data_IF_679327544416
#
_entry.id   IF_679327544416
#
_cell.length_a   1.000
_cell.length_b   1.000
_cell.length_c   1.000
_cell.angle_alpha   90.00
_cell.angle_beta   90.00
_cell.angle_gamma   90.00
#
_symmetry.space_group_name_H-M   'P 1'
#
loop_
_entity.id
_entity.type
_entity.pdbx_description
1 polymer ?
#
# COMPACT_ATOMS: atom_id res chain seq x y z
N UNK A 1 16.83 22.24 -5.77
CA UNK A 1 16.48 21.82 -7.39
C UNK A 1 16.53 23.12 -8.32
N UNK A 2 17.61 22.79 -9.62
CA UNK A 2 17.87 23.52 -10.29
C UNK A 2 16.83 24.32 -11.06
N UNK A 3 16.16 25.39 -11.19
CA UNK A 3 15.08 26.26 -11.89
C UNK A 3 15.54 25.76 -13.64
N UNK A 4 16.32 25.17 -14.15
CA UNK A 4 16.57 24.48 -15.48
C UNK A 4 15.32 22.71 -15.27
N UNK A 5 16.01 22.45 -13.90
CA UNK A 5 15.34 21.26 -13.98
C UNK A 5 14.03 21.17 -14.21
N UNK A 6 13.50 22.04 -13.54
CA UNK A 6 11.85 22.42 -13.59
C UNK A 6 11.23 22.94 -15.05
N UNK A 7 11.72 23.61 -15.15
CA UNK A 7 11.41 24.04 -16.69
C UNK A 7 11.46 22.86 -17.81
N UNK A 8 12.58 21.85 -17.65
CA UNK A 8 12.39 20.96 -18.37
C UNK A 8 11.64 19.85 -18.36
N UNK A 9 11.23 19.45 -16.81
CA UNK A 9 9.99 18.77 -16.70
C UNK A 9 8.66 19.21 -17.25
N UNK A 10 8.53 20.87 -16.89
CA UNK A 10 6.98 21.58 -17.77
C UNK A 10 7.41 21.01 -19.08
N UNK A 11 8.59 21.49 -19.87
CA UNK A 11 8.64 21.02 -21.11
C UNK A 11 8.04 19.66 -21.80
N UNK A 12 8.70 18.93 -21.31
CA UNK A 12 8.45 17.16 -20.96
C UNK A 12 6.82 17.42 -21.02
N UNK A 13 6.29 17.71 -19.92
CA UNK A 13 4.67 17.53 -19.30
C UNK A 13 3.85 18.37 -20.82
N UNK A 14 4.19 19.41 -21.59
CA UNK A 14 3.80 19.99 -22.43
C UNK A 14 4.27 19.49 -23.69
N UNK A 15 4.17 18.32 -24.07
CA UNK A 15 5.13 17.91 -25.30
C UNK A 15 4.49 17.33 -26.09
N UNK A 16 3.25 16.34 -25.45
CA UNK A 16 2.12 15.87 -25.75
C UNK A 16 2.01 14.63 -26.59
N UNK A 17 3.82 14.25 -25.94
CA UNK A 17 3.93 12.69 -26.32
C UNK A 17 3.17 11.51 -25.10
N UNK A 18 1.86 11.82 -25.25
CA UNK A 18 1.49 11.14 -24.31
C UNK A 18 -0.53 10.26 -24.96
N UNK A 19 0.64 10.07 -26.21
CA UNK A 19 0.00 8.86 -26.74
C UNK A 19 1.10 7.40 -26.33
N UNK A 20 0.58 6.85 -25.42
CA UNK A 20 1.23 5.48 -25.46
C UNK A 20 1.24 4.56 -26.84
N UNK A 21 2.21 4.47 -27.08
CA UNK A 21 2.73 3.32 -28.32
C UNK A 21 1.31 2.20 -28.38
N UNK A 22 1.52 1.96 -26.88
CA UNK A 22 0.81 0.15 -26.98
C UNK A 22 0.17 0.86 -25.45
N UNK A 23 -1.16 0.94 -25.35
CA UNK A 23 -1.68 0.93 -24.24
C UNK A 23 -1.70 -0.64 -23.64
N UNK A 24 -1.49 -0.88 -22.97
CA UNK A 24 -1.07 -2.86 -22.56
C UNK A 24 -2.34 -2.64 -21.32
N UNK A 25 -3.49 -3.44 -20.86
CA UNK A 25 -4.48 -3.17 -19.52
C UNK A 25 -4.45 -4.78 -19.01
N UNK A 26 -4.52 -4.61 -18.05
CA UNK A 26 -5.25 -5.75 -17.58
C UNK A 26 -3.96 -6.77 -16.93
N UNK A 27 -4.06 -7.76 -16.75
CA UNK A 27 -2.68 -8.42 -16.13
C UNK A 27 -1.56 -8.49 -17.13
N UNK A 28 -1.59 -8.25 -18.71
CA UNK A 28 -0.50 -8.35 -19.22
C UNK A 28 0.79 -6.93 -19.06
N UNK A 29 -0.42 -5.90 -18.54
CA UNK A 29 -0.32 -4.82 -18.05
C UNK A 29 1.02 -4.73 -16.63
N UNK A 30 0.63 -5.54 -15.60
CA UNK A 30 1.57 -6.20 -14.51
C UNK A 30 2.62 -6.59 -15.11
N UNK A 31 2.55 -7.38 -15.79
CA UNK A 31 3.64 -8.05 -16.28
C UNK A 31 5.01 -7.01 -16.91
N UNK A 32 4.50 -6.42 -17.66
CA UNK A 32 5.09 -5.54 -18.39
C UNK A 32 5.91 -4.88 -17.35
N UNK A 33 5.11 -4.03 -16.61
CA UNK A 33 5.55 -2.95 -15.45
C UNK A 33 6.48 -3.83 -14.18
N UNK A 34 6.34 -5.05 -14.31
CA UNK A 34 7.13 -5.90 -13.47
C UNK A 34 8.48 -6.03 -14.08
N UNK A 35 8.56 -6.47 -15.38
CA UNK A 35 9.37 -6.72 -16.11
C UNK A 35 10.42 -5.13 -16.56
N UNK A 36 9.83 -4.14 -16.45
CA UNK A 36 10.39 -2.86 -16.49
C UNK A 36 11.34 -2.24 -15.14
N UNK A 37 10.63 -3.01 -13.89
CA UNK A 37 11.06 -2.44 -12.53
C UNK A 37 12.14 -3.56 -12.64
N UNK A 38 12.33 -4.57 -13.08
CA UNK A 38 13.32 -5.73 -12.88
C UNK A 38 14.63 -5.22 -13.71
N UNK A 39 14.76 -4.92 -14.87
CA UNK A 39 15.38 -4.13 -15.65
C UNK A 39 15.80 -3.29 -15.21
N UNK A 40 15.53 -2.46 -14.36
CA UNK A 40 15.45 -0.93 -13.74
C UNK A 40 16.24 -1.67 -12.22
N UNK A 41 16.66 -2.85 -12.52
CA UNK A 41 17.60 -3.30 -11.16
C UNK A 41 16.62 -3.12 -9.60
N UNK A 42 16.01 -3.33 -9.52
CA UNK A 42 14.76 -3.10 -8.31
C UNK A 42 14.14 -4.12 -8.09
N UNK A 43 14.55 -4.51 -6.71
CA UNK A 43 13.79 -6.02 -6.44
C UNK A 43 12.61 -5.72 -6.53
N UNK A 44 11.71 -5.92 -7.30
CA UNK A 44 10.50 -6.59 -7.48
C UNK A 44 10.01 -6.88 -6.55
N UNK A 45 10.54 -7.81 -5.46
CA UNK A 45 9.91 -8.74 -4.60
C UNK A 45 9.73 -8.34 -3.21
N UNK A 46 10.94 -7.76 -2.51
CA UNK A 46 11.26 -6.69 -1.94
C UNK A 46 10.36 -5.40 -2.19
N UNK A 47 9.98 -4.53 -2.90
CA UNK A 47 8.69 -3.65 -3.29
C UNK A 47 7.34 -4.14 -3.05
N UNK A 48 7.13 -5.59 -3.57
CA UNK A 48 5.85 -5.89 -3.06
C UNK A 48 5.92 -6.38 -1.47
N UNK A 49 6.51 -7.36 -1.12
CA UNK A 49 6.75 -7.17 0.42
C UNK A 49 6.48 -5.78 0.84
N UNK A 50 7.10 -5.06 0.92
CA UNK A 50 6.74 -3.80 1.35
C UNK A 50 5.61 -3.35 1.33
N UNK A 51 5.10 -3.41 -0.01
CA UNK A 51 3.79 -2.74 -0.09
C UNK A 51 2.49 -3.63 0.37
N UNK A 52 3.18 -4.83 0.19
CA UNK A 52 2.04 -6.27 1.05
C UNK A 52 1.86 -5.39 1.93
N UNK A 53 0.70 -5.53 2.68
CA UNK A 53 0.10 -5.76 4.13
C UNK A 53 0.85 -6.35 4.77
N UNK A 54 1.25 -6.39 6.36
CA UNK A 54 1.73 -7.67 7.32
C UNK A 54 0.46 -8.51 8.00
N UNK A 55 0.22 -9.25 7.32
CA UNK A 55 -0.11 -10.55 7.42
C UNK A 55 0.27 -11.54 8.65
N UNK A 56 -1.09 -11.48 9.87
CA UNK A 56 -0.88 -12.15 10.88
C UNK A 56 -1.28 -13.62 11.01
N UNK A 57 -1.45 -14.19 9.74
CA UNK A 57 -1.74 -15.96 9.30
C UNK A 57 -0.94 -16.21 8.25
N UNK A 58 0.71 -15.78 7.99
CA UNK A 58 1.35 -16.35 7.63
C UNK A 58 1.27 -17.01 6.20
N UNK A 59 0.13 -17.08 5.46
CA UNK A 59 -0.34 -17.14 4.45
C UNK A 59 -0.51 -16.45 3.14
N UNK A 60 0.27 -16.77 2.06
CA UNK A 60 0.68 -16.44 0.54
C UNK A 60 -0.12 -15.22 0.02
N UNK A 61 0.42 -14.20 -0.81
CA UNK A 61 -0.57 -12.65 -0.67
C UNK A 61 -1.45 -13.18 -1.57
N UNK A 62 -2.81 -12.54 -1.22
CA UNK A 62 -3.98 -12.83 -1.71
C UNK A 62 -3.64 -12.53 -3.53
N UNK A 63 -4.47 -12.32 -4.18
CA UNK A 63 -3.75 -11.68 -5.80
C UNK A 63 -4.64 -10.76 -5.08
N UNK A 64 -4.17 -9.58 -5.99
CA UNK A 64 -4.11 -7.91 -6.10
C UNK A 64 -5.95 -7.98 -6.52
N UNK A 65 -6.48 -7.32 -5.54
CA UNK A 65 -8.47 -7.02 -5.19
C UNK A 65 -9.14 -8.18 -4.68
N UNK A 66 -8.59 -8.91 -3.41
CA UNK A 66 -9.19 -9.63 -2.83
C UNK A 66 -9.14 -9.06 -1.58
N UNK A 67 -10.42 -8.75 -0.82
CA UNK A 67 -10.08 -8.25 0.25
C UNK A 67 -10.54 -8.96 1.62
N UNK A 68 -9.09 -8.98 2.53
CA UNK A 68 -9.00 -9.79 3.59
C UNK A 68 -10.59 -9.92 4.55
N UNK A 69 -10.44 -11.17 4.86
CA UNK A 69 -11.42 -11.63 5.89
C UNK A 69 -12.05 -10.56 6.68
N UNK A 70 -13.03 -10.06 6.84
CA UNK A 70 -13.81 -9.12 7.58
C UNK A 70 -14.62 -9.96 9.00
N UNK A 71 -14.14 -9.84 10.36
CA UNK A 71 -14.90 -9.62 11.23
C UNK A 71 -15.45 -8.42 12.07
N UNK A 72 -17.19 -8.59 11.67
CA UNK A 72 -17.61 -7.88 12.77
C UNK A 72 -17.73 -7.36 14.11
N UNK A 73 -17.35 -6.91 14.90
CA UNK A 73 -17.43 -6.93 16.79
C UNK A 73 -17.41 -6.20 17.40
N UNK A 74 -19.16 -5.95 17.96
CA UNK A 74 -19.70 -5.11 18.67
C UNK A 74 -18.55 -4.87 19.94
N UNK A 75 -18.36 -3.55 20.17
CA UNK A 75 -17.45 -2.94 21.38
C UNK A 75 -18.54 -1.99 22.33
N UNK A 76 -17.88 -1.58 23.67
CA UNK A 76 -18.69 -0.68 24.06
C UNK A 76 -18.39 0.60 23.59
N UNK A 77 -19.18 1.79 23.93
CA UNK A 77 -18.87 2.71 23.42
C UNK A 77 -17.59 3.80 24.50
N UNK A 78 -17.47 3.37 25.36
CA UNK A 78 -16.15 4.08 26.20
C UNK A 78 -15.03 3.40 25.17
N UNK A 79 -15.41 2.15 24.99
CA UNK A 79 -14.00 1.31 24.17
C UNK A 79 -13.66 2.08 22.78
N UNK A 80 -14.98 2.58 22.32
CA UNK A 80 -15.07 3.37 20.92
C UNK A 80 -14.55 4.79 21.30
N UNK A 81 -14.49 5.21 22.07
CA UNK A 81 -14.16 6.53 22.34
C UNK A 81 -12.62 6.72 22.32
N UNK A 82 -11.96 5.35 23.48
CA UNK A 82 -10.65 5.42 23.73
C UNK A 82 -9.91 4.78 22.19
N UNK A 83 -10.49 3.82 21.36
CA UNK A 83 -10.33 3.80 20.07
C UNK A 83 -9.55 5.13 19.33
N UNK A 84 -10.79 5.86 19.11
CA UNK A 84 -10.87 6.92 18.51
C UNK A 84 -9.70 8.08 18.95
N UNK A 85 -9.57 7.92 20.60
CA UNK A 85 -8.74 9.12 21.10
C UNK A 85 -7.34 8.52 20.39
N UNK A 86 -6.53 7.71 20.96
CA UNK A 86 -5.64 6.62 20.75
C UNK A 86 -5.18 6.98 19.27
N UNK A 87 -5.82 6.92 18.04
CA UNK A 87 -5.55 6.85 16.61
C UNK A 87 -5.48 7.92 16.19
N UNK A 88 -5.95 9.11 16.73
CA UNK A 88 -6.02 10.34 16.74
C UNK A 88 -4.67 11.02 17.31
N UNK A 89 -4.10 10.72 18.25
CA UNK A 89 -3.13 11.02 18.75
C UNK A 89 -2.08 10.56 18.18
N UNK A 90 -2.29 9.22 17.59
CA UNK A 90 -1.04 8.46 16.98
C UNK A 90 -0.62 8.90 15.17
N UNK A 91 -1.94 9.69 14.93
CA UNK A 91 -1.83 9.74 13.22
C UNK A 91 -2.27 8.73 12.36
N UNK A 92 -2.80 7.45 13.11
CA UNK A 92 -3.24 6.33 11.98
C UNK A 92 -4.97 6.40 11.62
N UNK A 93 -4.84 5.39 10.98
CA UNK A 93 -6.34 5.08 10.26
C UNK A 93 -6.29 3.81 11.78
N UNK A 94 -8.00 4.14 12.31
CA UNK A 94 -8.62 3.47 12.80
C UNK A 94 -8.21 1.86 12.55
N UNK A 95 -8.54 1.18 11.38
CA UNK A 95 -8.31 -0.11 11.31
C UNK A 95 -6.31 -0.47 11.23
N UNK A 96 -5.77 0.52 11.30
CA UNK A 96 -4.04 -0.09 11.62
C UNK A 96 -3.95 0.42 13.10
N UNK A 97 -4.61 1.42 13.34
CA UNK A 97 -4.63 0.82 15.26
C UNK A 97 -4.94 -0.01 15.57
N UNK A 98 -6.12 -0.80 15.64
CA UNK A 98 -6.82 -1.65 16.14
C UNK A 98 -6.10 -3.44 15.31
N UNK A 99 -5.56 -3.17 14.00
CA UNK A 99 -4.39 -4.14 13.94
C UNK A 99 -3.14 -4.52 14.47
N UNK A 100 -2.61 -3.09 14.89
CA UNK A 100 -1.68 -3.01 15.78
C UNK A 100 -1.94 -3.63 17.20
N UNK A 101 -2.88 -2.96 17.54
CA UNK A 101 -3.47 -3.47 19.20
C UNK A 101 -3.42 -4.86 19.09
N UNK A 102 -4.00 -5.59 18.29
CA UNK A 102 -4.05 -6.75 17.99
C UNK A 102 -2.77 -7.80 17.88
N UNK A 103 -1.76 -7.12 17.01
CA UNK A 103 -0.66 -7.98 17.14
C UNK A 103 0.25 -7.89 17.99
N UNK A 104 0.14 -7.08 18.79
CA UNK A 104 0.75 -6.63 19.70
C UNK A 104 0.00 -7.69 20.83
N UNK A 105 -0.73 -7.73 21.26
CA UNK A 105 -1.71 -8.71 22.34
C UNK A 105 -1.44 -10.08 21.61
N UNK A 106 -1.79 -10.24 20.67
CA UNK A 106 -0.76 -11.92 20.07
C UNK A 106 0.34 -12.21 20.62
N UNK A 107 1.39 -11.19 19.71
CA UNK A 107 2.53 -11.32 20.41
C UNK A 107 2.82 -11.41 21.95
N UNK A 108 2.16 -10.92 22.83
CA UNK A 108 2.54 -11.22 24.13
C UNK A 108 1.72 -12.12 24.72
N UNK A 109 0.94 -12.52 24.29
CA UNK A 109 -0.19 -13.94 24.74
C UNK A 109 0.73 -15.12 24.08
N UNK A 110 1.54 -15.22 23.37
CA UNK A 110 2.50 -16.16 22.61
C UNK A 110 4.05 -16.07 23.53
#
# INVERSE_FOLDING_TARGET
MSSETDRQLAQWAESGLTKPRRAVTGPQAGAEARAMLETAGVDVAAVERRVGRPRLDGSPPKPHGQRSPRVNVAVSDQTNQAIESARLKLGVSRSDFVRKALDSYIASAS
#
